data_IF_433120271116
#
_entry.id   IF_433120271116
#
_cell.length_a   1.000
_cell.length_b   1.000
_cell.length_c   1.000
_cell.angle_alpha   90.00
_cell.angle_beta   90.00
_cell.angle_gamma   90.00
#
_symmetry.space_group_name_H-M   'P 1'
#
loop_
_entity.id
_entity.type
_entity.pdbx_description
1 polymer ?
#
# COMPACT_ATOMS: atom_id res chain seq x y z
N UNK A 1 18.16 -12.25 11.41
CA UNK A 1 17.70 -11.96 10.03
C UNK A 1 17.01 -10.56 10.28
N UNK A 2 15.64 -10.46 10.85
CA UNK A 2 14.95 -9.86 10.84
C UNK A 2 15.26 -8.18 11.84
N UNK A 3 16.78 -8.39 12.49
CA UNK A 3 17.28 -6.82 12.67
C UNK A 3 18.69 -6.71 11.82
N UNK A 4 18.68 -7.58 10.89
CA UNK A 4 20.21 -7.50 9.71
C UNK A 4 19.66 -6.13 8.99
N UNK A 5 20.42 -5.30 8.61
CA UNK A 5 20.51 -3.73 7.64
C UNK A 5 19.80 -4.07 6.20
N UNK A 6 19.19 -3.76 5.22
CA UNK A 6 18.95 -3.89 3.71
C UNK A 6 19.41 -2.49 3.36
N UNK A 7 19.71 -2.59 2.28
CA UNK A 7 20.65 -1.99 1.11
C UNK A 7 19.69 -1.86 0.27
N UNK A 8 19.22 -0.79 -0.04
CA UNK A 8 17.98 -0.13 -1.47
C UNK A 8 18.88 -0.05 -2.79
N UNK A 9 18.57 -0.31 -3.94
CA UNK A 9 19.08 0.04 -5.46
C UNK A 9 19.42 1.14 -5.48
N UNK A 10 18.67 2.12 -4.77
CA UNK A 10 19.01 3.60 -4.86
C UNK A 10 20.02 3.97 -3.41
N UNK A 11 20.96 3.04 -3.01
CA UNK A 11 21.73 2.98 -1.48
C UNK A 11 21.14 3.58 -0.31
N UNK A 12 19.72 3.71 -0.60
CA UNK A 12 19.40 4.17 1.05
C UNK A 12 19.28 2.35 1.90
N UNK A 13 20.27 3.21 3.19
CA UNK A 13 20.35 1.90 4.49
C UNK A 13 19.00 1.80 4.92
N UNK A 14 18.28 0.68 5.36
CA UNK A 14 17.09 0.36 5.80
C UNK A 14 18.21 -0.35 7.19
N UNK A 15 18.00 0.18 8.46
CA UNK A 15 18.35 -0.64 9.61
C UNK A 15 17.43 -2.08 10.08
N UNK A 16 16.65 -2.48 9.42
CA UNK A 16 16.39 -3.46 9.99
C UNK A 16 15.26 -4.12 8.57
N UNK A 17 14.79 -5.21 8.66
CA UNK A 17 14.02 -6.03 7.97
C UNK A 17 12.06 -5.30 7.98
N UNK A 18 11.71 -4.97 8.62
CA UNK A 18 10.79 -4.38 8.92
C UNK A 18 9.91 -3.06 8.90
N UNK A 19 8.96 -3.66 7.46
CA UNK A 19 8.12 -2.18 7.06
C UNK A 19 6.39 -2.11 7.51
N UNK A 20 6.19 -1.35 8.42
CA UNK A 20 4.62 -0.77 8.51
C UNK A 20 4.22 -0.62 7.16
N UNK A 21 3.17 -1.61 6.80
CA UNK A 21 2.43 -1.23 5.87
C UNK A 21 1.73 -0.38 5.69
N UNK A 22 1.43 0.46 4.69
CA UNK A 22 0.46 1.68 4.38
C UNK A 22 -0.94 0.94 5.36
N UNK A 23 -1.49 1.76 6.41
CA UNK A 23 -2.96 1.95 6.97
C UNK A 23 -3.53 3.24 6.88
N UNK A 24 -4.79 3.55 6.04
CA UNK A 24 -5.66 4.58 6.16
C UNK A 24 -5.54 5.16 7.74
N UNK A 25 -5.08 6.27 8.09
CA UNK A 25 -5.66 7.07 9.29
C UNK A 25 -6.72 7.71 9.74
N UNK A 26 -6.76 8.47 8.32
CA UNK A 26 -8.17 9.25 7.97
C UNK A 26 -8.51 10.46 9.43
N UNK A 27 -6.80 11.13 9.38
CA UNK A 27 -6.91 12.49 10.25
C UNK A 27 -6.69 13.76 9.58
N UNK A 28 -6.23 13.71 8.67
CA UNK A 28 -6.03 14.70 7.51
C UNK A 28 -7.41 16.01 8.30
N UNK A 29 -7.17 17.37 8.56
CA UNK A 29 -8.25 18.54 8.40
C UNK A 29 -9.05 18.65 7.36
N UNK A 30 -9.84 18.95 7.54
CA UNK A 30 -11.25 19.63 6.64
C UNK A 30 -10.64 20.21 5.34
N UNK A 31 -9.33 20.78 4.97
CA UNK A 31 -8.85 21.57 4.49
C UNK A 31 -7.89 19.81 3.61
N UNK A 32 -7.77 18.92 4.25
CA UNK A 32 -7.37 17.67 3.65
C UNK A 32 -5.54 17.88 3.69
N UNK A 33 -5.43 18.76 4.75
CA UNK A 33 -3.93 18.73 5.27
C UNK A 33 -3.29 18.14 6.51
N UNK A 34 -2.11 17.60 6.39
CA UNK A 34 -1.77 16.98 7.49
C UNK A 34 -1.54 18.12 9.05
N UNK A 35 -1.33 17.64 9.61
CA UNK A 35 -1.59 17.57 10.95
C UNK A 35 -0.73 17.08 12.75
N UNK A 36 -0.85 17.70 13.74
CA UNK A 36 -0.02 17.07 14.80
C UNK A 36 -0.58 15.34 15.26
N UNK A 37 -1.66 15.33 14.82
CA UNK A 37 -1.71 13.68 15.03
C UNK A 37 -1.28 12.79 14.13
N UNK A 38 -0.72 13.29 13.24
CA UNK A 38 0.08 12.40 12.28
C UNK A 38 1.28 12.60 12.84
N UNK A 39 1.52 13.60 13.19
CA UNK A 39 3.39 13.53 13.90
C UNK A 39 3.06 12.80 15.23
N UNK A 40 2.05 12.99 15.93
CA UNK A 40 2.34 11.68 17.52
C UNK A 40 2.11 10.11 16.78
N UNK A 41 1.21 10.10 15.29
CA UNK A 41 1.18 8.77 15.37
C UNK A 41 2.01 7.99 14.78
N UNK A 42 3.14 8.70 13.89
CA UNK A 42 4.07 7.58 12.99
C UNK A 42 5.68 8.40 14.11
N UNK A 43 5.98 9.22 15.07
CA UNK A 43 6.48 9.39 16.39
C UNK A 43 6.79 8.21 17.09
N UNK A 44 5.67 7.55 17.24
CA UNK A 44 5.13 6.48 17.85
C UNK A 44 5.67 5.11 17.38
N UNK A 45 5.38 4.78 15.85
CA UNK A 45 6.19 3.79 15.14
C UNK A 45 7.71 4.03 15.24
N UNK A 46 7.62 5.31 14.32
CA UNK A 46 9.47 5.58 14.66
C UNK A 46 10.01 5.18 15.73
N UNK A 47 9.78 5.59 16.96
CA UNK A 47 10.27 4.97 18.23
C UNK A 47 10.20 3.22 18.25
N UNK A 48 9.40 2.76 17.53
CA UNK A 48 8.66 1.55 18.25
C UNK A 48 9.75 0.79 17.41
N UNK A 49 10.43 1.39 16.58
CA UNK A 49 11.69 0.53 16.13
C UNK A 49 11.45 0.11 14.69
N UNK A 50 10.30 0.42 13.65
CA UNK A 50 9.73 0.35 11.95
C UNK A 50 11.35 0.98 11.69
N UNK A 51 11.70 -0.55 10.33
CA UNK A 51 12.47 0.11 9.45
C UNK A 51 12.19 0.91 8.70
N UNK A 52 11.37 0.75 7.83
CA UNK A 52 10.15 1.44 6.84
C UNK A 52 8.76 1.76 7.73
N UNK A 53 8.41 2.84 8.06
CA UNK A 53 6.97 3.28 7.86
C UNK A 53 6.59 3.99 6.39
N UNK A 54 5.13 2.64 6.29
CA UNK A 54 4.64 3.49 4.90
C UNK A 54 3.40 4.71 5.77
N UNK A 55 3.29 5.40 5.13
CA UNK A 55 1.84 6.46 5.18
C UNK A 55 0.84 5.71 5.14
N UNK A 56 -0.70 5.85 5.27
CA UNK A 56 -1.85 5.87 4.84
C UNK A 56 -1.93 6.63 3.14
N UNK A 57 -3.04 6.12 2.43
CA UNK A 57 -3.36 7.03 1.50
C UNK A 57 -3.52 8.48 0.92
N UNK A 58 -2.10 9.21 0.63
CA UNK A 58 -2.01 10.64 0.34
C UNK A 58 -2.40 10.59 -1.10
N UNK A 59 -3.85 11.27 -1.41
CA UNK A 59 -4.40 11.42 -2.59
C UNK A 59 -3.31 12.39 -3.69
N UNK A 60 -3.34 11.90 -4.74
CA UNK A 60 -3.32 12.95 -5.40
C UNK A 60 -3.87 13.99 -5.94
N UNK A 61 -5.38 13.97 -6.09
CA UNK A 61 -6.26 14.51 -6.17
C UNK A 61 -7.82 14.67 -5.50
N UNK A 62 -7.75 15.79 -4.96
CA UNK A 62 -8.85 16.20 -4.62
C UNK A 62 -10.47 16.06 -4.67
N UNK A 63 -10.75 15.63 -6.17
CA UNK A 63 -11.72 14.99 -6.74
C UNK A 63 -11.91 13.76 -6.06
N UNK A 64 -10.93 12.89 -6.34
CA UNK A 64 -10.92 11.35 -6.29
C UNK A 64 -10.37 10.99 -5.30
N UNK A 65 -10.79 11.20 -3.64
CA UNK A 65 -9.89 10.85 -2.63
C UNK A 65 -10.73 9.48 -2.48
N UNK A 66 -10.32 8.43 -1.59
CA UNK A 66 -10.21 7.50 -1.04
C UNK A 66 -11.66 7.56 0.27
N UNK A 67 -11.65 8.57 1.30
CA UNK A 67 -12.60 8.77 1.85
C UNK A 67 -12.49 10.37 2.43
N UNK A 68 -13.07 10.98 3.38
CA UNK A 68 -13.01 11.99 3.91
C UNK A 68 -12.10 11.71 4.81
N UNK A 69 -10.67 13.11 5.11
CA UNK A 69 -9.21 12.51 6.37
C UNK A 69 -8.41 11.91 5.74
N UNK A 70 -8.53 12.02 4.00
CA UNK A 70 -6.94 11.68 3.33
C UNK A 70 -5.87 13.08 3.56
N UNK A 71 -5.36 12.67 3.42
CA UNK A 71 -4.10 14.12 3.23
C UNK A 71 -4.16 13.92 1.85
N UNK A 72 -4.26 15.43 0.90
CA UNK A 72 -4.11 15.45 -0.36
C UNK A 72 -2.86 16.66 -0.84
N UNK A 73 -2.38 16.03 -1.68
CA UNK A 73 -1.08 16.37 -2.46
C UNK A 73 -1.22 16.96 -3.83
N UNK A 74 -2.16 18.22 -3.99
CA UNK A 74 -2.36 18.69 -5.61
C UNK A 74 -1.66 19.54 -5.65
N UNK A 75 -1.21 20.17 -7.06
CA UNK A 75 -0.34 21.00 -7.35
C UNK A 75 0.78 21.56 -6.44
N UNK A 76 0.60 23.41 -6.75
CA UNK A 76 1.41 24.12 -5.50
C UNK A 76 0.87 24.02 -4.15
N UNK A 77 1.46 23.94 -3.47
CA UNK A 77 1.50 23.33 -2.20
C UNK A 77 1.02 24.82 -1.29
N UNK A 78 0.61 25.38 0.03
CA UNK A 78 0.53 26.79 0.84
C UNK A 78 1.64 26.09 1.88
N UNK A 79 2.27 27.53 2.45
CA UNK A 79 3.37 26.86 3.10
C UNK A 79 3.16 26.52 4.52
N UNK A 80 2.04 26.67 4.96
CA UNK A 80 1.88 26.34 5.94
C UNK A 80 1.18 24.50 5.60
N UNK A 81 0.90 23.74 4.83
CA UNK A 81 1.00 22.46 3.80
C UNK A 81 2.03 22.03 3.81
N UNK A 82 3.23 22.89 3.91
CA UNK A 82 4.51 22.28 3.37
C UNK A 82 4.75 22.04 4.97
N UNK A 83 4.94 23.09 5.59
CA UNK A 83 5.52 22.88 7.30
C UNK A 83 4.64 21.74 7.90
N UNK A 84 3.85 21.76 7.75
CA UNK A 84 2.44 20.28 8.58
C UNK A 84 3.21 19.19 7.79
N UNK A 85 3.65 18.92 6.48
CA UNK A 85 4.13 17.66 6.12
C UNK A 85 5.09 17.90 6.22
N UNK A 86 6.37 18.45 6.41
CA UNK A 86 7.67 18.66 7.33
C UNK A 86 7.75 18.18 8.42
N UNK A 87 6.64 18.52 9.26
CA UNK A 87 6.45 18.41 10.77
C UNK A 87 6.14 16.69 11.24
N UNK A 88 5.19 16.35 10.18
CA UNK A 88 4.80 15.08 9.76
C UNK A 88 6.13 14.21 9.54
N UNK A 89 6.54 14.09 8.65
CA UNK A 89 8.29 13.46 8.22
C UNK A 89 9.50 13.84 9.18
N UNK A 90 9.17 15.01 10.03
CA UNK A 90 10.41 14.87 10.92
C UNK A 90 10.29 14.11 12.18
N UNK A 91 8.92 13.66 12.35
CA UNK A 91 8.44 12.92 13.74
C UNK A 91 8.58 11.45 13.02
N UNK A 92 7.95 10.96 12.20
CA UNK A 92 8.29 9.69 11.15
C UNK A 92 9.67 9.34 11.27
N UNK A 93 10.23 10.08 10.89
CA UNK A 93 11.50 9.86 10.60
C UNK A 93 13.19 9.51 11.52
N UNK A 94 12.50 9.54 13.12
CA UNK A 94 12.95 9.42 14.50
C UNK A 94 13.38 7.99 14.37
N UNK A 95 14.77 7.92 15.14
CA UNK A 95 15.83 6.42 15.35
C UNK A 95 15.72 5.96 13.85
N UNK A 96 16.47 6.59 13.01
CA UNK A 96 16.38 6.54 11.73
C UNK A 96 15.74 5.24 11.01
N UNK A 97 14.23 5.79 10.91
CA UNK A 97 13.21 5.06 10.36
C UNK A 97 13.33 5.71 9.58
N UNK A 98 13.12 4.49 8.31
CA UNK A 98 12.13 5.66 7.01
C UNK A 98 11.04 5.58 6.85
N UNK A 99 10.24 6.71 6.67
CA UNK A 99 9.09 7.14 6.36
C UNK A 99 8.97 7.85 4.93
N UNK A 100 7.99 6.73 4.66
CA UNK A 100 7.97 6.87 2.53
C UNK A 100 6.54 7.12 3.03
N UNK A 101 5.78 8.14 1.57
CA UNK A 101 4.30 8.67 1.76
C UNK A 101 4.22 7.40 0.36
N UNK A 102 2.77 6.99 0.68
CA UNK A 102 2.02 6.02 -0.02
C UNK A 102 1.08 7.41 -0.79
N UNK A 103 1.96 7.00 -2.30
CA UNK A 103 0.83 8.30 -3.54
C UNK A 103 -0.21 7.31 -3.94
N UNK A 104 -1.22 7.60 -3.74
CA UNK A 104 -2.64 7.00 -4.73
C UNK A 104 -3.74 8.00 -4.94
N UNK A 105 -4.53 7.49 -6.30
CA UNK A 105 -5.76 7.92 -6.67
C UNK A 105 -6.72 6.88 -6.38
N UNK A 106 -8.12 7.32 -6.14
CA UNK A 106 -8.96 6.61 -5.49
C UNK A 106 -9.63 5.67 -6.89
N UNK A 107 -9.74 5.93 -7.82
CA UNK A 107 -10.29 5.75 -8.95
C UNK A 107 -11.97 5.46 -9.15
N UNK A 108 -12.29 4.64 -9.64
CA UNK A 108 -13.87 4.05 -9.07
C UNK A 108 -13.82 4.15 -7.95
N UNK A 109 -13.28 3.30 -6.96
CA UNK A 109 -13.09 3.11 -5.50
C UNK A 109 -13.39 4.88 -5.08
N UNK A 110 -13.83 5.87 -5.97
CA UNK A 110 -13.92 7.14 -5.02
C UNK A 110 -15.74 7.53 -4.95
N UNK A 111 -15.90 6.98 -3.30
CA UNK A 111 -17.22 7.46 -2.77
C UNK A 111 -17.99 8.37 -3.85
N UNK A 112 -19.51 7.81 -3.56
CA UNK A 112 -20.42 9.08 -3.98
C UNK A 112 -20.85 10.22 -3.36
N UNK A 113 -20.34 9.74 -2.23
CA UNK A 113 -20.81 11.18 -1.05
C UNK A 113 -19.37 12.37 -1.70
N UNK A 114 -18.55 11.98 -2.05
CA UNK A 114 -16.88 12.61 -1.94
C UNK A 114 -17.28 13.30 -3.84
N UNK A 115 -17.41 12.52 -4.57
CA UNK A 115 -17.88 12.60 -6.00
C UNK A 115 -18.63 11.82 -6.76
N UNK A 116 -19.77 12.30 -6.93
CA UNK A 116 -20.78 11.12 -8.21
C UNK A 116 -20.42 11.01 -9.61
N UNK A 117 -18.76 11.43 -9.91
CA UNK A 117 -18.23 11.10 -10.90
C UNK A 117 -17.03 10.42 -10.79
N UNK A 118 -16.65 9.25 -10.79
CA UNK A 118 -15.12 9.05 -10.68
C UNK A 118 -14.35 8.74 -11.93
N UNK A 119 -13.38 8.47 -12.03
CA UNK A 119 -12.25 8.24 -13.11
C UNK A 119 -12.11 6.62 -12.81
N UNK A 120 -11.86 5.76 -14.13
CA UNK A 120 -11.81 4.71 -14.24
C UNK A 120 -10.74 4.68 -15.73
N UNK A 121 -10.41 3.55 -16.06
CA UNK A 121 -9.73 2.85 -17.38
C UNK A 121 -10.60 2.82 -18.32
N UNK A 122 -11.85 2.15 -17.75
CA UNK A 122 -12.92 1.99 -18.67
C UNK A 122 -14.62 2.15 -17.72
N UNK A 123 -15.48 2.70 -18.31
CA UNK A 123 -16.66 2.28 -17.71
C UNK A 123 -17.19 1.22 -17.02
N UNK A 124 -16.71 0.39 -16.16
CA UNK A 124 -16.49 -0.46 -15.01
C UNK A 124 -17.21 0.09 -13.39
N UNK A 125 -18.62 0.42 -13.06
CA UNK A 125 -19.29 0.84 -12.26
C UNK A 125 -18.85 -0.26 -11.10
N UNK A 126 -18.97 0.25 -9.74
CA UNK A 126 -18.66 -0.85 -8.53
C UNK A 126 -20.32 -0.83 -7.97
N UNK A 127 -19.96 -2.51 -7.85
CA UNK A 127 -21.19 -2.57 -6.76
C UNK A 127 -21.36 -2.03 -5.66
N UNK A 128 -22.51 -1.31 -5.25
CA UNK A 128 -23.09 -0.81 -3.75
C UNK A 128 -22.59 -2.19 -2.40
N UNK A 129 -21.83 -1.75 -1.90
CA UNK A 129 -20.99 -2.66 -0.46
C UNK A 129 -21.70 -2.44 0.09
N UNK A 130 -22.02 -3.42 0.92
CA UNK A 130 -22.88 -3.71 1.95
C UNK A 130 -24.40 -3.02 2.31
N UNK A 131 -24.94 -2.91 0.90
CA UNK A 131 -25.84 -1.98 0.64
C UNK A 131 -25.97 -0.66 0.98
N UNK A 132 -24.70 0.35 1.81
CA UNK A 132 -24.87 1.40 2.05
C UNK A 132 -23.66 1.95 1.59
N UNK A 133 -22.39 1.05 1.23
CA UNK A 133 -21.43 2.29 0.76
C UNK A 133 -21.83 2.04 -0.93
N UNK A 134 -22.41 3.63 -1.34
CA UNK A 134 -22.21 3.94 -2.86
C UNK A 134 -21.22 4.44 -3.66
N UNK A 135 -20.69 4.29 -4.73
CA UNK A 135 -19.38 4.70 -5.50
C UNK A 135 -20.32 5.89 -6.90
N UNK A 136 -18.95 6.53 -7.11
CA UNK A 136 -18.96 7.34 -7.81
C UNK A 136 -19.28 6.83 -9.74
N UNK A 137 -19.88 7.16 -10.21
CA UNK A 137 -20.43 6.68 -11.61
C UNK A 137 -19.03 6.88 -12.18
N UNK A 138 -18.09 5.63 -12.65
CA UNK A 138 -17.29 5.89 -13.19
C UNK A 138 -16.89 6.47 -14.85
N UNK A 139 -16.14 7.20 -15.06
CA UNK A 139 -16.17 7.99 -16.51
C UNK A 139 -14.76 6.87 -17.00
N UNK A 140 -14.20 6.74 -18.27
CA UNK A 140 -13.37 6.34 -19.26
C UNK A 140 -12.16 8.04 -18.49
N UNK A 141 -10.98 7.68 -18.46
CA UNK A 141 -10.16 9.25 -18.63
C UNK A 141 -9.43 8.54 -20.34
N UNK A 142 -9.38 9.71 -20.81
CA UNK A 142 -8.88 10.00 -22.03
C UNK A 142 -7.11 10.05 -21.50
N UNK A 143 -6.82 9.95 -22.91
CA UNK A 143 -4.86 10.26 -22.86
C UNK A 143 -4.41 11.50 -22.49
N UNK A 144 -5.38 12.72 -22.24
CA UNK A 144 -4.74 13.79 -22.08
C UNK A 144 -4.53 13.66 -19.91
N UNK A 145 -6.21 13.02 -19.91
CA UNK A 145 -6.04 12.85 -18.57
C UNK A 145 -4.85 11.91 -17.50
N UNK A 146 -4.77 10.60 -18.80
CA UNK A 146 -3.96 9.92 -17.70
C UNK A 146 -2.45 10.32 -17.52
N UNK A 147 -2.35 11.64 -18.67
CA UNK A 147 -1.17 12.20 -18.70
C UNK A 147 -1.13 12.90 -17.25
N UNK A 148 -1.97 13.87 -17.24
CA UNK A 148 -2.34 15.00 -15.96
C UNK A 148 -2.17 14.20 -14.81
N UNK A 149 -2.53 13.06 -14.56
CA UNK A 149 -2.28 11.79 -13.45
C UNK A 149 -0.48 11.52 -13.06
N UNK A 150 -0.49 11.30 -13.94
CA UNK A 150 1.07 11.44 -14.27
C UNK A 150 1.58 12.56 -13.96
N UNK A 151 1.81 13.34 -13.82
CA UNK A 151 1.97 14.77 -13.32
C UNK A 151 1.65 15.06 -11.66
N UNK A 152 0.43 14.78 -11.38
CA UNK A 152 -0.19 14.49 -10.31
C UNK A 152 0.64 14.01 -9.18
N UNK A 153 0.95 12.72 -9.79
CA UNK A 153 1.93 11.50 -8.99
C UNK A 153 3.41 12.15 -9.05
N UNK A 154 4.12 12.50 -10.23
CA UNK A 154 4.96 13.33 -10.24
C UNK A 154 5.43 14.46 -9.00
N UNK A 155 3.94 15.49 -8.79
CA UNK A 155 4.08 16.55 -8.26
C UNK A 155 4.00 16.00 -6.83
N UNK A 156 3.31 15.55 -6.79
CA UNK A 156 3.14 14.27 -5.12
C UNK A 156 4.35 13.52 -4.28
N UNK A 157 5.07 13.25 -5.61
CA UNK A 157 6.74 12.68 -5.42
C UNK A 157 7.56 13.77 -5.06
N UNK A 158 7.70 15.33 -5.43
CA UNK A 158 8.17 16.49 -5.74
C UNK A 158 8.43 16.81 -4.09
N UNK A 159 7.29 16.91 -3.68
CA UNK A 159 6.23 17.49 -2.74
C UNK A 159 6.87 16.63 -1.05
N UNK A 160 6.42 15.43 -1.17
CA UNK A 160 7.38 14.25 -0.68
C UNK A 160 8.64 14.38 0.03
N UNK A 161 9.50 14.84 -1.27
CA UNK A 161 11.33 15.01 -0.89
C UNK A 161 11.11 16.07 -0.66
N UNK A 162 10.80 17.28 -0.79
CA UNK A 162 11.12 19.20 -0.39
C UNK A 162 10.53 18.64 1.18
N UNK A 163 9.64 17.72 1.53
CA UNK A 163 9.22 18.04 2.93
C UNK A 163 9.76 17.23 3.90
N UNK A 164 11.05 16.48 3.57
CA UNK A 164 11.68 15.15 3.99
C UNK A 164 11.31 14.57 4.51
N UNK A 165 10.52 13.45 4.01
CA UNK A 165 9.90 12.60 3.65
C UNK A 165 10.76 11.47 2.69
N UNK A 166 11.46 10.08 3.06
CA UNK A 166 12.56 9.53 3.09
C UNK A 166 12.60 8.78 1.38
N UNK A 167 11.18 8.41 0.79
CA UNK A 167 11.08 8.05 -0.18
C UNK A 167 9.47 7.62 -0.39
N UNK A 168 9.27 6.89 -1.74
CA UNK A 168 7.57 7.45 -2.04
C UNK A 168 6.95 6.03 -2.59
N UNK A 169 5.70 5.49 -2.02
CA UNK A 169 5.25 4.45 -2.36
C UNK A 169 4.01 4.22 -3.42
N UNK A 170 4.39 4.36 -4.40
CA UNK A 170 2.89 3.97 -5.57
C UNK A 170 1.80 2.88 -5.11
N UNK A 171 0.84 3.50 -5.00
CA UNK A 171 -0.44 2.37 -4.69
C UNK A 171 -0.89 1.85 -5.98
N UNK A 172 -0.74 0.44 -5.97
CA UNK A 172 -0.89 -0.40 -7.50
C UNK A 172 -1.71 -1.71 -6.61
N UNK A 173 -2.42 -1.54 -6.06
CA UNK A 173 -2.96 -2.82 -5.62
C UNK A 173 -4.77 -2.34 -5.10
N UNK A 174 -5.44 -2.96 -4.41
CA UNK A 174 -6.53 -3.05 -3.98
C UNK A 174 -7.60 -2.51 -4.77
N UNK A 175 -7.79 -2.30 -6.02
CA UNK A 175 -8.83 -1.95 -7.28
C UNK A 175 -8.72 -0.01 -6.89
N UNK A 176 -7.48 0.26 -6.13
CA UNK A 176 -7.47 2.00 -6.77
C UNK A 176 -6.83 1.95 -7.87
N UNK A 177 -6.63 3.24 -8.70
CA UNK A 177 -6.32 3.28 -9.99
C UNK A 177 -5.06 2.78 -10.81
N UNK A 178 -4.48 2.86 -10.16
CA UNK A 178 -3.12 1.79 -10.71
C UNK A 178 -3.55 0.36 -11.05
N UNK A 179 -4.18 0.00 -9.80
CA UNK A 179 -4.24 -1.55 -10.19
C UNK A 179 -5.39 -1.38 -10.67
N UNK A 180 -6.29 -0.62 -11.03
CA UNK A 180 -7.40 -0.91 -12.13
C UNK A 180 -6.85 -0.98 -13.63
N UNK A 181 -6.13 -0.07 -13.81
CA UNK A 181 -5.38 -0.48 -14.97
C UNK A 181 -4.74 -1.84 -15.51
N UNK A 182 -4.41 -2.24 -14.83
CA UNK A 182 -3.70 -3.75 -14.57
C UNK A 182 -4.54 -4.67 -14.34
N UNK A 183 -6.12 -4.48 -13.89
CA UNK A 183 -6.80 -5.54 -14.28
C UNK A 183 -7.67 -5.93 -15.41
N UNK A 184 -7.82 -6.77 -16.25
CA UNK A 184 -8.47 -6.63 -17.29
C UNK A 184 -10.39 -6.91 -17.07
N UNK A 185 -10.79 -7.25 -15.76
CA UNK A 185 -11.82 -6.88 -15.68
C UNK A 185 -12.80 -5.50 -16.09
N UNK A 186 -11.55 -4.79 -14.84
CA UNK A 186 -12.03 -3.28 -15.33
C UNK A 186 -11.15 -2.05 -16.49
N UNK A 187 -9.81 -2.49 -16.54
CA UNK A 187 -9.33 -1.93 -18.10
C UNK A 187 -9.49 -2.80 -19.43
N UNK A 188 -10.78 -2.48 -20.13
CA UNK A 188 -11.47 -2.90 -21.02
C UNK A 188 -10.76 -1.92 -22.43
N UNK A 189 -9.78 -0.88 -21.93
CA UNK A 189 -9.28 -0.06 -23.04
C UNK A 189 -8.85 -0.70 -24.62
N UNK A 190 -9.02 0.02 -25.25
CA UNK A 190 -8.06 -0.82 -26.77
C UNK A 190 -6.90 -0.30 -27.30
N UNK A 191 -6.69 1.12 -26.88
CA UNK A 191 -5.68 1.80 -26.67
C UNK A 191 -4.21 1.65 -26.65
N UNK A 192 -2.76 2.25 -26.18
CA UNK A 192 -1.96 1.68 -25.78
C UNK A 192 -1.95 1.67 -23.99
N UNK A 193 -2.62 2.26 -23.63
CA UNK A 193 -3.27 2.03 -22.20
C UNK A 193 -3.96 0.89 -21.50
N UNK A 194 -4.43 -0.15 -23.02
CA UNK A 194 -4.97 -1.66 -22.46
C UNK A 194 -4.81 -2.62 -23.15
N UNK A 195 -5.33 -3.71 -22.89
CA UNK A 195 -4.84 -5.18 -23.85
C UNK A 195 -4.65 -5.90 -23.17
N UNK A 196 -2.84 -5.84 -23.82
CA UNK A 196 -1.93 -6.85 -23.44
C UNK A 196 -1.49 -6.10 -22.02
N UNK A 197 -0.50 -7.14 -20.91
CA UNK A 197 -0.40 -6.44 -19.67
C UNK A 197 0.74 -5.60 -19.53
N UNK A 198 1.75 -5.42 -21.07
CA UNK A 198 2.35 -4.47 -21.15
C UNK A 198 2.22 -3.05 -21.06
N UNK A 199 0.69 -3.04 -22.20
CA UNK A 199 -0.22 -1.98 -22.06
C UNK A 199 -0.86 -1.24 -20.31
N UNK A 200 -1.41 -2.27 -20.59
CA UNK A 200 -1.98 -2.07 -19.09
C UNK A 200 -1.27 -2.22 -17.67
N UNK A 201 0.05 -2.32 -17.81
CA UNK A 201 1.01 -1.49 -16.76
C UNK A 201 1.85 -0.45 -17.61
N UNK A 202 1.60 0.41 -17.89
CA UNK A 202 2.11 1.55 -19.22
C UNK A 202 2.08 2.20 -17.80
N UNK A 203 0.64 2.56 -17.32
CA UNK A 203 0.56 4.34 -16.63
C UNK A 203 1.62 3.88 -15.44
N UNK A 204 1.85 2.77 -14.70
CA UNK A 204 2.63 2.38 -13.23
C UNK A 204 3.96 2.80 -14.15
N UNK A 205 4.23 1.97 -15.14
CA UNK A 205 5.63 2.63 -15.59
C UNK A 205 6.24 3.46 -15.43
N UNK A 206 5.16 4.17 -16.91
CA UNK A 206 5.31 5.13 -17.10
C UNK A 206 5.84 6.42 -15.93
N UNK A 207 4.78 6.15 -14.39
CA UNK A 207 4.90 6.85 -13.01
C UNK A 207 6.30 6.65 -12.97
N UNK A 208 6.76 5.40 -12.59
CA UNK A 208 7.78 5.30 -11.72
C UNK A 208 9.08 6.04 -12.37
N UNK A 209 9.58 5.87 -14.13
CA UNK A 209 10.55 6.25 -14.36
C UNK A 209 10.62 8.27 -14.31
N UNK A 210 8.83 9.17 -14.32
CA UNK A 210 8.06 10.51 -13.94
C UNK A 210 8.77 10.91 -12.69
N UNK A 211 8.65 10.06 -11.83
CA UNK A 211 8.82 10.20 -10.96
C UNK A 211 10.68 10.35 -10.06
N UNK A 212 11.38 9.21 -10.71
CA UNK A 212 12.32 8.78 -10.82
C UNK A 212 13.40 10.04 -11.25
N UNK A 213 13.05 10.45 -12.44
CA UNK A 213 13.41 11.85 -13.26
C UNK A 213 13.75 13.17 -12.37
N UNK A 214 12.40 12.81 -11.59
CA UNK A 214 12.02 14.60 -10.94
C UNK A 214 12.85 13.99 -9.74
N UNK A 215 12.73 12.93 -8.92
CA UNK A 215 13.07 13.17 -7.65
C UNK A 215 14.98 12.90 -7.31
N UNK A 216 14.95 12.28 -8.56
CA UNK A 216 17.01 12.13 -8.91
C UNK A 216 16.73 10.27 -8.22
N UNK A 217 18.37 9.59 -8.06
CA UNK A 217 18.63 8.45 -8.19
C UNK A 217 18.56 8.07 -6.87
N UNK A 218 18.88 8.71 -5.98
CA UNK A 218 19.14 8.35 -4.26
C UNK A 218 17.86 8.28 -3.60
N UNK A 219 16.75 8.63 -3.89
CA UNK A 219 15.40 8.83 -3.22
C UNK A 219 14.52 7.54 -3.54
N UNK A 220 14.22 7.09 -2.58
CA UNK A 220 13.66 5.38 -2.58
C UNK A 220 12.38 5.30 -3.13
N UNK A 221 12.22 4.98 -4.41
CA UNK A 221 10.29 4.43 -5.03
C UNK A 221 10.15 3.06 -4.87
N UNK A 222 9.10 2.77 -4.33
CA UNK A 222 8.43 1.72 -3.96
C UNK A 222 6.71 1.55 -4.68
N UNK A 223 6.45 0.04 -5.24
CA UNK A 223 5.68 -0.11 -5.59
C UNK A 223 4.93 -0.99 -4.44
N UNK A 224 3.74 -0.89 -4.43
CA UNK A 224 2.41 -1.95 -3.71
C UNK A 224 1.54 -2.79 -4.55
N UNK A 225 1.85 -4.03 -4.74
CA UNK A 225 1.41 -4.39 -6.12
C UNK A 225 0.09 -5.82 -5.34
N UNK A 226 -0.99 -6.01 -5.97
CA UNK A 226 -1.76 -7.47 -5.63
C UNK A 226 -0.86 -8.49 -6.43
N UNK A 227 -0.72 -9.41 -5.56
CA UNK A 227 -0.64 -10.83 -5.95
C UNK A 227 -1.61 -11.86 -7.07
N UNK A 228 -2.77 -11.02 -6.38
CA UNK A 228 -4.15 -11.62 -7.58
C UNK A 228 -5.09 -10.41 -7.08
N UNK A 229 -6.42 -10.29 -7.77
CA UNK A 229 -7.93 -10.09 -7.39
C UNK A 229 -8.26 -10.98 -6.76
N UNK A 230 -7.93 -11.92 -6.78
CA UNK A 230 -8.67 -13.59 -6.51
C UNK A 230 -10.06 -13.19 -7.26
N UNK A 231 -10.65 -12.58 -8.14
CA UNK A 231 -11.35 -12.57 -8.83
C UNK A 231 -11.56 -13.09 -10.04
N UNK A 232 -12.53 -13.57 -10.92
CA UNK A 232 -12.88 -14.61 -12.27
C UNK A 232 -12.28 -13.38 -13.25
N UNK A 233 -11.55 -13.48 -13.91
CA UNK A 233 -11.22 -12.24 -15.27
C UNK A 233 -10.63 -11.39 -14.31
N UNK A 234 -10.33 -11.21 -13.18
CA UNK A 234 -9.48 -10.03 -13.20
C UNK A 234 -7.96 -10.02 -12.77
N UNK A 235 -7.10 -9.47 -12.33
CA UNK A 235 -6.15 -9.31 -12.16
C UNK A 235 -5.43 -10.87 -11.51
N UNK A 236 -4.46 -11.82 -12.37
CA UNK A 236 -4.23 -13.21 -11.89
C UNK A 236 -3.16 -12.97 -10.99
N UNK A 237 -2.55 -14.28 -10.40
CA UNK A 237 -1.02 -14.48 -9.86
C UNK A 237 0.18 -14.26 -11.28
N UNK A 238 -0.74 -15.44 -12.49
CA UNK A 238 0.45 -15.35 -13.92
C UNK A 238 1.01 -13.96 -13.91
N UNK A 239 0.03 -12.75 -13.91
CA UNK A 239 -0.21 -11.42 -15.00
C UNK A 239 1.04 -10.60 -13.42
N UNK A 240 0.28 -10.92 -12.14
CA UNK A 240 1.15 -10.72 -10.89
C UNK A 240 2.88 -10.62 -11.53
N UNK A 241 3.33 -11.66 -11.44
CA UNK A 241 4.69 -12.15 -12.04
C UNK A 241 5.03 -11.90 -13.20
N UNK A 242 4.56 -11.54 -14.58
CA UNK A 242 4.26 -11.12 -15.26
C UNK A 242 4.75 -8.58 -15.11
N UNK A 243 4.07 -8.71 -14.69
CA UNK A 243 3.83 -7.19 -14.19
C UNK A 243 5.79 -7.64 -13.03
N UNK A 244 6.16 -8.06 -11.91
CA UNK A 244 6.88 -8.03 -11.50
C UNK A 244 8.61 -8.41 -12.68
N UNK A 245 8.33 -8.94 -12.88
CA UNK A 245 9.06 -9.13 -14.38
C UNK A 245 9.66 -7.63 -15.32
N UNK A 246 8.46 -7.27 -15.43
CA UNK A 246 8.79 -5.50 -15.83
C UNK A 246 8.88 -4.41 -15.21
N UNK A 247 8.68 -4.67 -13.66
CA UNK A 247 9.03 -3.80 -12.96
C UNK A 247 10.35 -4.09 -12.21
N UNK A 248 11.05 -5.26 -12.45
CA UNK A 248 12.52 -5.36 -12.18
C UNK A 248 13.56 -4.65 -13.15
N UNK A 249 12.75 -4.40 -14.51
CA UNK A 249 13.75 -3.57 -15.26
C UNK A 249 13.25 -1.96 -15.43
N UNK A 250 12.76 -1.25 -14.26
CA UNK A 250 12.99 0.13 -13.88
C UNK A 250 13.63 -0.15 -13.03
N UNK A 251 13.05 1.88 -12.61
CA UNK A 251 14.33 2.03 -11.17
C UNK A 251 13.62 2.06 -10.05
N UNK A 252 12.60 0.87 -9.98
CA UNK A 252 12.46 0.79 -8.82
C UNK A 252 12.76 0.03 -7.47
N UNK A 253 13.00 0.24 -6.47
CA UNK A 253 13.93 0.10 -5.22
C UNK A 253 13.15 -0.97 -4.07
N UNK A 254 11.89 -1.09 -4.16
CA UNK A 254 11.40 -2.20 -3.15
C UNK A 254 9.77 -2.03 -3.88
N UNK A 255 9.66 -3.81 -4.15
CA UNK A 255 8.21 -4.15 -4.46
C UNK A 255 7.99 -4.68 -3.27
N UNK A 256 6.02 -4.38 -2.74
CA UNK A 256 5.41 -4.71 -1.41
C UNK A 256 4.30 -5.74 -2.04
N UNK A 257 3.84 -6.98 -1.92
CA UNK A 257 3.32 -7.57 -2.15
C UNK A 257 2.13 -7.57 -1.35
N UNK A 258 0.63 -7.54 -2.03
CA UNK A 258 -0.47 -7.61 -1.25
C UNK A 258 -1.54 -8.22 -1.75
N UNK A 259 -2.52 -8.48 -1.86
CA UNK A 259 -3.64 -9.12 -2.74
C UNK A 259 -5.07 -8.36 -2.30
N UNK A 260 -6.20 -8.69 -3.24
CA UNK A 260 -7.45 -8.44 -2.65
C UNK A 260 -8.12 -7.12 -3.82
N UNK A 261 -9.01 -6.99 -3.53
CA UNK A 261 -9.40 -5.97 -3.95
C UNK A 261 -11.02 -5.34 -2.78
N UNK A 262 -11.76 -4.00 -3.11
CA UNK A 262 -12.98 -4.03 -2.07
C UNK A 262 -14.26 -4.84 -2.71
N UNK A 263 -13.89 -5.68 -3.75
CA UNK A 263 -14.83 -6.66 -4.21
C UNK A 263 -15.02 -8.21 -4.14
N UNK A 264 -13.47 -8.19 -3.52
CA UNK A 264 -13.46 -9.52 -2.48
C UNK A 264 -12.04 -9.27 -1.49
N UNK A 265 -13.01 -9.59 -0.41
CA UNK A 265 -11.97 -9.02 0.72
C UNK A 265 -11.19 -10.25 1.31
N UNK A 266 -11.29 -11.16 0.74
CA UNK A 266 -10.76 -12.63 1.26
C UNK A 266 -9.36 -12.28 1.85
N UNK A 267 -8.44 -12.11 0.76
CA UNK A 267 -7.06 -11.11 1.86
C UNK A 267 -7.20 -10.39 3.19
N UNK A 268 -8.14 -9.43 2.85
CA UNK A 268 -8.08 -8.89 4.42
C UNK A 268 -8.96 -9.60 5.12
N UNK A 269 -9.45 -11.11 5.44
CA UNK A 269 -9.60 -11.64 6.94
C UNK A 269 -11.25 -11.40 7.18
N UNK A 270 -11.87 -10.46 6.18
CA UNK A 270 -13.20 -9.69 6.84
C UNK A 270 -14.44 -10.96 6.36
N UNK A 271 -14.34 -12.32 6.59
CA UNK A 271 -14.94 -13.22 6.57
C UNK A 271 -16.26 -13.02 7.69
N UNK A 272 -15.78 -12.10 8.45
CA UNK A 272 -16.63 -11.61 9.58
C UNK A 272 -18.04 -10.88 9.63
N UNK A 273 -18.47 -10.61 8.17
CA UNK A 273 -19.47 -9.84 8.02
C UNK A 273 -20.44 -11.09 7.75
N UNK A 274 -19.88 -12.50 7.56
CA UNK A 274 -21.23 -13.73 7.81
C UNK A 274 -21.48 -13.62 9.52
N UNK A 275 -22.33 -12.86 9.73
CA UNK A 275 -22.66 -13.03 11.51
C UNK A 275 -24.07 -14.06 11.81
N UNK A 276 -23.82 -15.26 11.28
CA UNK A 276 -24.93 -16.24 11.19
C UNK A 276 -23.63 -17.63 11.17
N UNK A 277 -22.83 -17.61 10.97
CA UNK A 277 -21.52 -18.57 10.72
C UNK A 277 -20.52 -18.90 11.89
N UNK A 278 -20.49 -18.05 12.89
CA UNK A 278 -19.32 -17.91 13.47
C UNK A 278 -18.93 -18.45 14.85
N UNK A 279 -20.41 -19.85 15.01
CA UNK A 279 -20.83 -20.11 16.59
C UNK A 279 -19.93 -21.72 16.41
N UNK A 280 -19.70 -22.16 15.05
CA UNK A 280 -18.81 -23.60 15.28
C UNK A 280 -17.32 -23.65 14.57
N UNK A 281 -16.76 -22.61 14.52
CA UNK A 281 -15.43 -22.57 14.15
C UNK A 281 -14.16 -22.83 15.01
N UNK A 282 -14.12 -23.67 15.43
CA UNK A 282 -13.07 -24.41 16.48
C UNK A 282 -11.19 -23.37 15.68
N UNK A 283 -10.82 -23.41 17.01
CA UNK A 283 -9.59 -22.19 16.44
C UNK A 283 -8.86 -23.24 15.37
N UNK A 284 -8.68 -23.10 14.55
CA UNK A 284 -8.21 -24.36 13.42
C UNK A 284 -6.22 -23.69 13.42
N UNK A 285 -5.84 -24.83 13.77
CA UNK A 285 -4.03 -24.72 13.06
C UNK A 285 -3.93 -23.74 12.67
N UNK A 286 -3.28 -22.92 13.14
CA UNK A 286 -2.39 -22.06 12.20
C UNK A 286 -2.52 -20.72 11.56
N UNK A 287 -1.62 -19.70 12.87
CA UNK A 287 -0.98 -18.30 12.45
C UNK A 287 -0.12 -19.53 11.32
N UNK A 288 1.30 -20.37 11.50
CA UNK A 288 1.21 -20.67 10.23
C UNK A 288 0.96 -21.41 9.17
N UNK A 289 -0.12 -21.43 8.66
CA UNK A 289 -0.85 -21.61 7.52
C UNK A 289 -1.24 -20.08 7.13
N UNK A 290 -1.75 -19.37 7.98
CA UNK A 290 -1.78 -17.98 7.40
C UNK A 290 -0.92 -17.21 6.92
N UNK A 291 0.33 -17.27 7.91
CA UNK A 291 1.61 -16.67 7.45
C UNK A 291 2.25 -17.43 5.94
N UNK A 292 1.94 -18.82 5.83
CA UNK A 292 2.31 -19.04 4.52
C UNK A 292 1.55 -18.88 3.17
N UNK A 293 0.48 -18.24 3.64
CA UNK A 293 -0.37 -17.90 2.15
C UNK A 293 0.25 -17.15 1.20
N UNK A 294 0.60 -15.85 1.62
CA UNK A 294 1.19 -14.75 0.49
C UNK A 294 2.59 -15.46 0.44
N UNK A 295 3.38 -16.27 1.27
CA UNK A 295 5.43 -16.49 1.25
C UNK A 295 4.79 -17.08 -0.40
N UNK A 296 3.79 -18.18 -0.51
CA UNK A 296 3.87 -18.97 -1.81
C UNK A 296 3.71 -18.09 -3.31
N UNK A 297 2.57 -16.99 -3.04
CA UNK A 297 2.98 -16.04 -4.06
C UNK A 297 3.92 -15.13 -4.05
N UNK A 298 4.66 -14.94 -2.95
CA UNK A 298 6.25 -13.89 -2.98
C UNK A 298 6.97 -14.72 -3.59
N UNK A 299 7.55 -16.25 -3.26
CA UNK A 299 8.29 -17.32 -3.81
C UNK A 299 8.30 -17.20 -5.63
N UNK A 300 7.39 -17.62 -5.95
CA UNK A 300 7.42 -17.23 -7.44
C UNK A 300 7.56 -16.10 -7.96
N UNK A 301 7.26 -14.81 -7.31
CA UNK A 301 7.74 -13.65 -7.41
C UNK A 301 8.93 -13.11 -7.41
N UNK A 302 9.36 -13.65 -6.34
CA UNK A 302 11.16 -13.42 -6.43
C UNK A 302 11.94 -13.90 -7.15
N UNK A 303 11.11 -15.65 -7.72
CA UNK A 303 11.95 -15.81 -8.37
C UNK A 303 12.68 -15.06 -9.81
N UNK A 304 11.73 -14.19 -10.15
CA UNK A 304 11.88 -13.27 -11.43
C UNK A 304 12.20 -11.82 -11.13
N UNK A 305 12.52 -11.40 -9.94
CA UNK A 305 13.23 -10.29 -9.59
C UNK A 305 14.55 -10.08 -8.98
N UNK A 306 15.23 -9.24 -8.70
CA UNK A 306 16.56 -9.00 -8.08
C UNK A 306 16.38 -7.93 -7.29
N UNK A 307 15.42 -7.18 -7.64
CA UNK A 307 14.68 -6.08 -6.54
C UNK A 307 14.66 -6.68 -4.81
N UNK A 308 14.73 -6.06 -3.99
CA UNK A 308 13.83 -6.23 -2.75
C UNK A 308 12.29 -6.57 -2.88
N UNK A 309 12.11 -7.69 -1.89
CA UNK A 309 10.81 -8.17 -2.02
C UNK A 309 9.96 -7.90 -0.58
N UNK A 310 9.06 -6.75 -0.24
CA UNK A 310 8.43 -6.68 0.87
C UNK A 310 6.81 -7.38 0.51
N UNK A 311 7.27 -8.28 2.00
CA UNK A 311 5.36 -9.09 1.57
C UNK A 311 4.86 -8.76 2.71
N UNK A 312 3.54 -8.48 2.83
CA UNK A 312 2.28 -7.75 3.89
C UNK A 312 1.50 -8.98 4.25
N UNK A 313 0.78 -9.32 5.30
CA UNK A 313 0.16 -10.65 5.46
C UNK A 313 0.55 -11.91 6.29
N UNK A 314 -0.29 -11.68 7.65
CA UNK A 314 -0.66 -13.04 8.44
C UNK A 314 1.19 -12.82 9.33
N UNK A 315 1.62 -12.61 9.65
CA UNK A 315 2.91 -12.17 9.76
C UNK A 315 2.66 -11.88 11.42
N UNK A 316 2.85 -12.43 12.73
CA UNK A 316 2.91 -12.26 14.19
C UNK A 316 4.30 -13.45 15.19
N UNK A 317 4.69 -14.49 14.29
CA UNK A 317 6.08 -14.67 15.17
C UNK A 317 7.46 -14.49 14.57
N UNK A 318 8.38 -13.88 15.71
CA UNK A 318 9.53 -13.82 15.14
C UNK A 318 10.08 -15.33 14.58
N UNK A 319 10.11 -16.28 14.48
CA UNK A 319 10.02 -17.37 14.12
C UNK A 319 10.07 -17.48 12.78
N UNK A 320 8.29 -17.28 12.56
CA UNK A 320 7.96 -17.54 10.79
C UNK A 320 8.45 -15.80 10.12
N UNK A 321 8.40 -15.45 10.72
CA UNK A 321 10.06 -13.88 9.85
C UNK A 321 10.75 -14.26 9.87
N UNK A 322 11.76 -14.50 10.43
CA UNK A 322 12.66 -15.09 10.57
C UNK A 322 12.91 -16.11 9.32
N UNK A 323 12.13 -17.20 9.05
CA UNK A 323 11.83 -18.76 7.93
C UNK A 323 11.85 -16.99 7.00
N UNK A 324 10.75 -16.57 6.91
CA UNK A 324 10.51 -16.43 5.28
C UNK A 324 11.73 -15.66 5.13
N UNK A 325 12.40 -14.99 5.72
CA UNK A 325 13.90 -13.82 5.40
C UNK A 325 15.22 -15.14 5.28
N UNK A 326 14.92 -16.51 5.97
CA UNK A 326 16.11 -17.37 5.44
C UNK A 326 15.63 -18.09 4.28
N UNK A 327 14.61 -18.71 3.98
CA UNK A 327 14.03 -19.31 2.80
C UNK A 327 14.42 -17.97 1.37
N UNK A 328 14.54 -17.07 1.68
CA UNK A 328 14.88 -16.16 0.36
C UNK A 328 13.41 -15.57 0.16
N UNK A 329 12.28 -15.77 0.64
CA UNK A 329 11.12 -16.16 0.02
C UNK A 329 10.57 -14.57 0.11
N UNK A 330 11.17 -13.92 0.73
CA UNK A 330 10.83 -12.00 0.70
C UNK A 330 12.39 -11.17 1.52
N UNK A 331 12.44 -9.97 1.35
CA UNK A 331 13.62 -9.55 2.30
C UNK A 331 13.32 -8.27 2.88
N UNK A 332 11.67 -8.00 3.40
CA UNK A 332 11.57 -7.52 4.16
C UNK A 332 10.38 -8.11 4.80
N UNK A 333 9.41 -7.84 6.01
CA UNK A 333 8.84 -8.38 6.70
C UNK A 333 7.32 -7.62 6.58
N UNK A 334 6.28 -6.95 6.48
CA UNK A 334 5.34 -6.13 6.39
C UNK A 334 4.73 -6.52 7.52
N UNK A 335 4.03 -5.58 7.74
CA UNK A 335 3.15 -5.73 9.09
C UNK A 335 1.84 -4.38 9.43
N UNK A 336 0.93 -4.63 9.70
CA UNK A 336 -0.12 -3.64 10.07
C UNK A 336 -1.09 -3.57 11.17
N UNK A 337 -1.48 -4.47 11.19
CA UNK A 337 -2.48 -5.17 12.29
C UNK A 337 -1.87 -4.85 13.73
N UNK A 338 -0.88 -5.80 13.82
CA UNK A 338 0.07 -5.79 14.89
C UNK A 338 0.24 -4.01 15.61
N UNK A 339 0.85 -3.53 14.54
CA UNK A 339 1.35 -1.90 15.07
C UNK A 339 0.47 -0.97 15.50
N UNK A 340 -1.11 -1.38 15.30
CA UNK A 340 -1.86 -0.50 15.76
C UNK A 340 -2.06 -0.58 17.62
N UNK A 341 -2.15 -1.57 17.56
CA UNK A 341 -1.97 -2.51 19.08
C UNK A 341 -1.14 -2.26 20.13
N UNK A 342 0.28 -2.42 19.37
CA UNK A 342 1.37 -2.54 20.24
C UNK A 342 2.54 -1.74 19.36
N UNK A 343 2.67 -0.83 19.02
CA UNK A 343 3.30 0.02 17.83
C UNK A 343 4.87 -0.08 18.45
N UNK A 344 5.30 -0.22 19.66
CA UNK A 344 7.03 -1.00 19.54
C UNK A 344 6.69 -2.17 19.67
N UNK A 345 6.16 -3.32 19.00
CA UNK A 345 6.12 -4.64 18.96
C UNK A 345 7.73 -4.97 18.22
N UNK A 346 7.92 -4.32 16.99
CA UNK A 346 8.89 -4.51 16.49
C UNK A 346 10.55 -4.27 17.05
N UNK A 347 10.16 -3.79 18.74
CA UNK A 347 11.52 -3.93 19.11
C UNK A 347 11.69 -4.44 20.48
N UNK A 348 10.69 -5.48 21.02
CA UNK A 348 10.09 -6.22 21.80
C UNK A 348 10.45 -8.14 20.64
N UNK A 349 10.29 -8.07 19.55
CA UNK A 349 10.44 -9.20 18.67
C UNK A 349 12.22 -9.13 18.52
N UNK A 350 12.67 -7.73 18.07
CA UNK A 350 14.57 -7.73 18.04
C UNK A 350 14.66 -8.04 18.98
N UNK A 351 14.58 -7.62 20.36
CA UNK A 351 15.36 -7.85 21.86
C UNK A 351 14.92 -9.19 22.04
N UNK A 352 13.95 -9.76 21.50
CA UNK A 352 13.51 -10.96 22.20
C UNK A 352 12.80 -11.23 23.40
N UNK A 353 12.06 -10.34 23.93
CA UNK A 353 10.87 -9.84 25.03
C UNK A 353 9.68 -10.64 24.76
N UNK A 354 9.07 -10.35 22.71
CA UNK A 354 8.41 -11.40 22.81
C UNK A 354 8.78 -12.16 21.62
N UNK A 355 7.89 -13.32 21.46
CA UNK A 355 8.46 -14.12 20.59
C UNK A 355 7.25 -13.89 19.18
N UNK A 356 5.82 -13.33 19.92
CA UNK A 356 4.91 -13.31 19.25
C UNK A 356 4.58 -11.77 19.37
N UNK A 357 3.57 -11.04 17.57
CA UNK A 357 2.68 -10.27 18.42
C UNK A 357 1.35 -10.84 18.93
N UNK A 358 0.43 -9.85 19.54
CA UNK A 358 -0.97 -10.90 19.95
C UNK A 358 -1.82 -10.16 19.06
N UNK A 359 -2.84 -11.14 18.33
CA UNK A 359 -3.70 -11.09 17.92
C UNK A 359 -5.40 -10.52 18.55
N UNK A 360 -4.86 -9.12 18.92
CA UNK A 360 -6.20 -8.25 19.28
C UNK A 360 -7.27 -8.03 18.60
N UNK A 361 -7.29 -8.54 17.05
CA UNK A 361 -8.18 -8.78 16.34
C UNK A 361 -9.27 -9.77 16.41
N UNK A 362 -9.10 -10.85 17.26
CA UNK A 362 -9.73 -11.94 17.70
C UNK A 362 -10.47 -11.41 19.35
N UNK A 363 -10.03 -10.70 19.72
CA UNK A 363 -10.43 -9.72 20.84
C UNK A 363 -11.55 -9.05 20.66
N UNK A 364 -11.57 -8.13 19.79
CA UNK A 364 -12.79 -7.62 19.33
C UNK A 364 -14.20 -8.26 19.19
N UNK A 365 -15.14 -8.19 20.09
CA UNK A 365 -16.24 -8.41 19.58
C UNK A 365 -17.07 -7.21 18.87
N UNK A 366 -17.14 -6.82 17.53
CA UNK A 366 -17.72 -6.39 16.73
C UNK A 366 -19.36 -7.11 16.86
N UNK A 367 -19.89 -5.35 17.40
CA UNK A 367 -21.25 -5.02 17.43
C UNK A 367 -21.85 -5.31 16.26
N UNK A 368 -23.17 -5.15 16.29
CA UNK A 368 -24.16 -5.02 14.75
C UNK A 368 -23.37 -3.86 14.03
N UNK A 369 -22.97 -2.58 14.87
CA UNK A 369 -23.13 -1.40 14.84
C UNK A 369 -21.71 -0.52 14.20
N UNK A 370 -20.93 -1.18 13.38
CA UNK A 370 -19.67 -1.27 12.76
C UNK A 370 -19.45 -1.51 11.69
#
# INVERSE_FOLDING_TARGET
MINEKLILPCGAEIKNRFLKSAMTEGLAKSDATANKRHNNLYERWAKGGIGISVTGNVQVDHRYIERAGNVVIEGKQSNESLAALADWSKAGTQNNTHLWMQLSHAGRQTPFSINKESRAPSVQPLPTLGGVLKFGVPKELSQSEILNIIDQFVNAAEVAKQTGFTGVQLHSAHGYLLSEFLSPNVNQRTDEWGGSIENRSRLLITTIEAIRDKVGSNFPISVKLNSSDFQKGGFTHEESIQVARILNNTSLDLLEISGGTYENFTALEMDSFNLKKAKTIKPQRSTKVREAYFLKYAEAIKDVISIPLAVTGGFRSAEGMNNALQSGACDVIGLGRPLCSEPDIVNKLISGEKKSAILYENMLEFGPWI
#
